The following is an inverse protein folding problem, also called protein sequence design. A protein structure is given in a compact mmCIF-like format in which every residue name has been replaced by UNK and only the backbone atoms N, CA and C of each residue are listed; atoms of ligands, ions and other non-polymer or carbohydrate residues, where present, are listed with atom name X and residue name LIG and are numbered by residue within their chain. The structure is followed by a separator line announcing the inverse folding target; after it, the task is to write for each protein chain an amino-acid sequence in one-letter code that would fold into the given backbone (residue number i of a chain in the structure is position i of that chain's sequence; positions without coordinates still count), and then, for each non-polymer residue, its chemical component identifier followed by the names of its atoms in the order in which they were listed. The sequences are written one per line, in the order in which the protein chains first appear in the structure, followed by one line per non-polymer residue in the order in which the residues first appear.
data_IF_690742084599
#
_entry.id   IF_690742084599
#
_cell.length_a   1.000
_cell.length_b   1.000
_cell.length_c   1.000
_cell.angle_alpha   90.00
_cell.angle_beta   90.00
_cell.angle_gamma   90.00
#
_symmetry.space_group_name_H-M   'P 1'
#
loop_
_entity.id
_entity.type
_entity.pdbx_description
1 polymer ?
#
# COMPACT_ATOMS: atom_id res chain seq x y z
N UNK A 1 -8.80 6.07 48.95
CA UNK A 1 -9.13 5.26 47.15
C UNK A 1 -8.07 5.36 46.29
N UNK A 2 -7.48 4.40 45.95
CA UNK A 2 -6.98 3.99 44.82
C UNK A 2 -7.37 4.40 43.29
N UNK A 3 -7.60 5.33 42.62
CA UNK A 3 -7.83 5.75 41.79
C UNK A 3 -6.90 4.72 40.39
N UNK A 4 -7.50 3.23 39.51
CA UNK A 4 -7.09 2.29 39.13
C UNK A 4 -7.05 3.62 37.52
N UNK A 5 -5.47 3.71 37.25
CA UNK A 5 -5.14 3.95 35.59
C UNK A 5 -5.49 3.31 34.84
N UNK A 6 -6.40 3.77 33.73
CA UNK A 6 -6.73 3.46 32.61
C UNK A 6 -5.86 2.40 31.96
N UNK A 7 -6.08 1.14 31.41
CA UNK A 7 -5.53 0.21 30.64
C UNK A 7 -4.55 1.04 29.57
N UNK A 8 -3.39 1.43 29.22
CA UNK A 8 -2.95 1.68 27.66
C UNK A 8 -3.62 1.18 26.74
N UNK A 9 -4.42 2.14 25.96
CA UNK A 9 -4.79 1.92 24.81
C UNK A 9 -3.88 1.02 23.88
N UNK A 10 -4.46 -0.37 22.84
CA UNK A 10 -3.39 -0.77 21.88
C UNK A 10 -3.12 0.64 20.87
N UNK A 11 -2.08 1.31 20.83
CA UNK A 11 -1.51 2.18 19.88
C UNK A 11 -1.26 1.87 18.56
N UNK A 12 -2.23 1.20 18.02
CA UNK A 12 -2.58 0.74 16.63
C UNK A 12 -2.87 1.67 15.64
N UNK A 13 -2.23 2.94 15.38
CA UNK A 13 -2.04 3.87 14.52
C UNK A 13 -0.50 4.25 14.20
N UNK A 14 0.33 3.42 13.55
CA UNK A 14 0.99 4.05 12.51
C UNK A 14 0.34 5.18 11.66
N UNK A 15 0.76 5.97 11.86
CA UNK A 15 -0.10 7.17 11.10
C UNK A 15 0.46 6.99 9.37
N UNK A 16 -0.29 6.13 8.63
CA UNK A 16 -0.91 6.55 7.09
C UNK A 16 -1.42 7.22 6.74
N UNK A 17 -0.63 8.65 6.32
CA UNK A 17 -1.37 9.79 5.86
C UNK A 17 -2.01 9.21 4.02
N UNK A 18 -3.34 9.77 4.10
CA UNK A 18 -4.22 9.57 2.73
C UNK A 18 -3.12 10.52 2.03
N UNK A 19 -2.73 9.91 0.91
CA UNK A 19 -1.38 9.62 -0.15
C UNK A 19 -1.85 11.44 -0.08
N UNK A 20 -0.56 11.96 0.02
CA UNK A 20 0.02 13.86 -0.34
C UNK A 20 -0.19 14.35 -1.88
N UNK A 21 -0.07 13.43 -2.48
CA UNK A 21 -0.16 13.19 -4.44
C UNK A 21 0.01 11.95 -4.46
N UNK A 22 -0.68 12.55 -5.83
CA UNK A 22 -0.73 11.21 -6.90
C UNK A 22 0.39 10.75 -7.69
N UNK A 23 0.90 9.33 -7.51
CA UNK A 23 2.15 8.71 -7.74
C UNK A 23 2.00 8.86 -9.05
N UNK A 24 3.17 8.76 -9.85
CA UNK A 24 3.45 8.93 -11.29
C UNK A 24 3.59 6.96 -11.69
N UNK A 25 3.69 7.07 -13.14
CA UNK A 25 3.30 5.41 -13.92
C UNK A 25 4.23 4.84 -13.06
N UNK A 26 5.93 5.35 -13.28
CA UNK A 26 7.26 4.66 -13.14
C UNK A 26 6.69 4.19 -11.06
N UNK A 27 6.27 5.34 -10.33
CA UNK A 27 5.86 4.91 -9.23
C UNK A 27 5.06 3.76 -8.77
N UNK A 28 3.72 3.91 -9.44
CA UNK A 28 2.68 2.56 -9.75
C UNK A 28 3.23 1.42 -10.10
N UNK A 29 4.16 1.65 -10.95
CA UNK A 29 4.64 -0.23 -11.55
C UNK A 29 5.74 -0.43 -10.38
N UNK A 30 6.64 0.26 -10.06
CA UNK A 30 7.68 -0.05 -8.71
C UNK A 30 7.27 -0.70 -7.59
N UNK A 31 5.57 0.11 -7.55
CA UNK A 31 4.84 -0.77 -6.22
C UNK A 31 3.97 -1.47 -6.64
N UNK A 32 3.82 -1.87 -7.52
CA UNK A 32 2.82 -3.02 -7.91
C UNK A 32 3.71 -4.24 -7.73
N UNK A 33 5.34 -3.97 -8.42
CA UNK A 33 6.06 -4.95 -8.58
C UNK A 33 6.56 -5.32 -6.83
N UNK A 34 6.92 -4.42 -6.14
CA UNK A 34 6.83 -4.35 -4.50
C UNK A 34 5.96 -5.63 -3.61
N UNK A 35 4.53 -4.99 -4.33
CA UNK A 35 3.40 -5.96 -4.08
C UNK A 35 3.29 -7.54 -4.20
N UNK A 36 4.43 -7.75 -5.42
CA UNK A 36 4.23 -8.99 -5.65
C UNK A 36 5.65 -9.89 -5.02
N UNK A 37 6.28 -8.90 -4.00
CA UNK A 37 7.45 -9.71 -3.08
C UNK A 37 8.69 -9.46 -3.74
N UNK A 38 9.11 -8.82 -4.83
CA UNK A 38 10.18 -8.78 -5.35
C UNK A 38 11.30 -7.87 -4.74
N UNK A 39 12.95 -8.19 -5.15
CA UNK A 39 13.69 -7.25 -4.40
C UNK A 39 14.13 -6.16 -5.64
N UNK A 40 14.90 -5.18 -5.20
CA UNK A 40 15.43 -4.34 -5.58
C UNK A 40 15.80 -4.95 -6.92
N UNK A 41 16.49 -5.92 -6.79
CA UNK A 41 17.21 -6.12 -7.89
C UNK A 41 16.67 -6.75 -8.96
N UNK A 42 15.69 -7.58 -8.54
CA UNK A 42 14.65 -8.26 -9.47
C UNK A 42 13.88 -6.85 -10.16
N UNK A 43 12.92 -5.75 -9.58
CA UNK A 43 13.00 -5.00 -10.05
C UNK A 43 13.50 -4.49 -10.63
N UNK A 44 14.66 -3.96 -10.50
CA UNK A 44 15.75 -2.98 -11.35
C UNK A 44 15.85 -4.07 -12.97
N UNK A 45 15.81 -5.05 -12.42
CA UNK A 45 16.15 -6.33 -13.92
C UNK A 45 14.93 -5.74 -14.94
N UNK A 46 13.76 -5.88 -14.59
CA UNK A 46 12.21 -6.38 -15.06
C UNK A 46 12.18 -4.58 -15.60
N UNK A 47 12.24 -3.64 -14.98
CA UNK A 47 12.13 -2.13 -15.85
C UNK A 47 13.58 -1.80 -15.93
N UNK A 48 14.22 -2.39 -16.32
CA UNK A 48 15.93 -1.79 -17.37
C UNK A 48 16.63 -0.54 -16.30
N UNK A 49 16.39 -0.64 -15.11
CA UNK A 49 16.80 0.53 -14.30
C UNK A 49 17.93 0.07 -13.20
N UNK A 50 18.58 0.71 -12.43
CA UNK A 50 19.39 -0.08 -11.48
C UNK A 50 18.62 0.46 -10.43
N UNK A 51 19.27 -0.46 -9.25
CA UNK A 51 18.93 -0.88 -7.99
C UNK A 51 18.51 0.09 -7.15
N UNK A 52 19.98 1.13 -7.51
CA UNK A 52 19.62 2.54 -6.82
C UNK A 52 18.91 3.46 -6.68
N UNK A 53 18.23 3.85 -8.26
CA UNK A 53 16.98 3.88 -8.82
C UNK A 53 15.36 3.75 -8.02
N UNK A 54 15.48 1.83 -7.92
CA UNK A 54 14.32 1.40 -6.98
C UNK A 54 14.34 1.87 -5.94
N UNK A 55 15.48 2.08 -4.93
CA UNK A 55 15.28 2.36 -4.10
C UNK A 55 15.33 3.78 -3.49
N UNK A 56 15.81 4.68 -4.69
CA UNK A 56 15.50 5.83 -4.21
C UNK A 56 13.88 6.12 -4.59
N UNK A 57 12.94 5.57 -5.78
CA UNK A 57 11.70 5.26 -6.12
C UNK A 57 10.89 4.66 -4.36
N UNK A 58 11.03 3.61 -4.10
CA UNK A 58 10.23 3.17 -3.11
C UNK A 58 10.32 4.56 -1.86
N UNK A 59 11.85 4.83 -1.37
CA UNK A 59 11.92 5.66 -0.59
C UNK A 59 11.01 6.97 -0.34
N UNK A 60 11.20 7.49 -1.73
CA UNK A 60 10.16 8.37 -1.93
C UNK A 60 8.60 7.84 -1.95
N UNK A 61 8.37 7.49 -2.67
CA UNK A 61 7.10 6.96 -2.53
C UNK A 61 6.68 6.30 -1.23
N UNK A 62 7.41 5.76 -0.45
CA UNK A 62 7.18 5.47 1.27
C UNK A 62 6.65 7.19 2.01
N UNK A 63 7.54 7.99 1.74
CA UNK A 63 7.13 9.51 2.28
C UNK A 63 5.85 10.27 1.67
N UNK A 64 5.46 9.76 0.65
CA UNK A 64 4.20 10.22 -0.07
C UNK A 64 3.05 9.25 0.89
N UNK A 65 3.20 8.24 1.40
CA UNK A 65 2.51 7.62 1.92
C UNK A 65 2.28 8.37 3.25
N UNK A 66 3.20 9.11 3.85
CA UNK A 66 3.53 9.61 5.40
C UNK A 66 4.42 8.22 6.15
N UNK A 67 4.93 7.57 5.50
CA UNK A 67 5.81 6.71 6.05
C UNK A 67 7.31 6.83 6.54
N UNK A 68 6.50 6.89 8.13
CA UNK A 68 8.45 6.78 8.67
C UNK A 68 9.03 5.80 9.20
N UNK A 69 10.26 5.80 8.20
CA UNK A 69 10.77 3.87 8.56
C UNK A 69 11.67 4.19 9.58
N UNK A 70 11.44 3.47 10.69
CA UNK A 70 11.94 2.98 11.66
C UNK A 70 12.39 1.58 11.89
N UNK A 71 13.27 1.20 13.19
CA UNK A 71 14.64 -0.11 12.92
C UNK A 71 13.64 -1.02 13.19
N UNK A 72 12.46 -1.28 13.86
CA UNK A 72 11.96 -2.75 13.66
C UNK A 72 10.61 -2.92 12.38
N UNK A 73 10.65 -1.58 11.37
CA UNK A 73 9.60 -2.11 10.97
C UNK A 73 10.10 -2.52 9.03
N UNK A 74 9.70 -3.37 8.37
CA UNK A 74 10.23 -3.47 7.51
C UNK A 74 8.89 -2.42 5.84
N UNK A 75 9.80 -1.47 6.23
CA UNK A 75 9.42 0.15 5.18
C UNK A 75 8.23 -0.73 4.34
N UNK A 76 9.23 -1.89 3.28
CA UNK A 76 8.24 -2.54 1.95
C UNK A 76 6.59 -2.85 2.72
N UNK A 77 6.90 -3.42 3.79
CA UNK A 77 5.36 -4.19 3.92
C UNK A 77 4.75 -3.45 4.24
N UNK A 78 5.22 -2.00 4.60
CA UNK A 78 3.99 -0.63 5.49
C UNK A 78 3.45 -0.78 3.92
N UNK A 79 4.81 0.00 3.40
CA UNK A 79 4.40 0.55 1.60
C UNK A 79 3.69 0.12 1.08
N UNK A 80 3.26 -1.65 0.93
CA UNK A 80 2.23 -2.51 -0.15
C UNK A 80 1.30 -2.17 0.88
N UNK A 81 0.95 -2.57 2.04
CA UNK A 81 -0.27 -2.23 2.59
C UNK A 81 -0.53 -1.35 2.46
N UNK A 82 -0.01 0.12 2.66
CA UNK A 82 -0.84 1.55 2.54
C UNK A 82 -0.99 1.72 0.47
N UNK A 83 -0.31 1.22 -0.47
CA UNK A 83 -0.55 1.22 -1.58
C UNK A 83 -1.69 0.56 -2.23
N UNK A 84 -1.99 -0.72 -1.40
CA UNK A 84 -3.05 -1.57 -1.97
C UNK A 84 -4.09 -1.26 -1.03
N UNK A 85 -4.03 -0.21 -0.16
CA UNK A 85 -5.35 0.25 0.63
C UNK A 85 -5.82 1.30 -0.30
N UNK A 86 -4.77 2.18 -0.92
CA UNK A 86 -5.33 3.10 -1.79
C UNK A 86 -5.36 3.06 -3.52
N UNK A 87 -4.82 2.25 -3.84
CA UNK A 87 -5.08 2.29 -5.53
C UNK A 87 -6.12 0.47 -5.69
N UNK A 88 -6.06 0.01 -4.67
CA UNK A 88 -6.40 -1.45 -4.71
C UNK A 88 -5.52 -2.31 -5.16
N UNK A 89 -6.24 -3.92 -4.52
CA UNK A 89 -4.66 -4.82 -5.08
C UNK A 89 -5.09 -5.97 -6.53
N UNK A 90 -4.66 -5.16 -7.10
CA UNK A 90 -4.82 -6.02 -9.16
C UNK A 90 -4.51 -7.11 -8.76
N UNK A 91 -3.65 -8.16 -7.38
CA UNK A 91 -3.79 -9.52 -7.05
C UNK A 91 -5.20 -10.40 -6.90
N UNK A 92 -6.07 -9.63 -6.54
CA UNK A 92 -7.61 -9.90 -6.32
C UNK A 92 -8.20 -10.12 -7.74
N UNK A 93 -8.03 -9.12 -8.73
CA UNK A 93 -8.85 -8.91 -9.84
C UNK A 93 -7.80 -10.34 -10.76
N UNK A 94 -6.19 -10.57 -10.78
CA UNK A 94 -5.65 -11.82 -11.14
C UNK A 94 -6.59 -13.39 -10.18
N UNK A 95 -6.92 -13.21 -9.12
CA UNK A 95 -7.40 -14.25 -8.51
C UNK A 95 -8.97 -14.74 -8.79
N UNK A 96 -9.89 -13.78 -9.66
CA UNK A 96 -11.00 -14.28 -10.19
C UNK A 96 -11.50 -14.03 -8.91
N UNK A 97 -11.44 -13.84 -7.47
CA UNK A 97 -12.23 -13.67 -6.43
C UNK A 97 -12.96 -12.39 -6.15
N UNK A 98 -14.42 -12.66 -6.38
CA UNK A 98 -15.05 -11.52 -6.25
C UNK A 98 -14.98 -11.10 -5.28
N UNK A 99 -14.28 -9.36 -4.77
CA UNK A 99 -14.06 -9.06 -3.63
C UNK A 99 -15.23 -8.66 -2.89
N UNK A 100 -15.05 -8.68 -1.66
CA UNK A 100 -16.36 -8.62 -0.41
C UNK A 100 -17.40 -7.12 -0.65
N UNK A 101 -16.91 -6.50 -1.35
CA UNK A 101 -17.55 -4.92 -1.88
C UNK A 101 -18.24 -5.27 -3.53
N UNK A 102 -18.13 -6.42 -3.72
CA UNK A 102 -18.81 -6.37 -5.32
C UNK A 102 -20.40 -6.16 -5.25
N UNK A 103 -20.65 -5.27 -5.74
CA UNK A 103 -22.31 -5.52 -6.19
C UNK A 103 -22.66 -5.37 -7.37
N UNK A 104 -23.39 -5.78 -8.18
CA UNK A 104 -23.94 -5.99 -9.54
C UNK A 104 -25.34 -4.90 -9.50
N UNK A 105 -24.84 -3.73 -10.09
CA UNK A 105 -25.97 -2.57 -10.23
C UNK A 105 -26.83 -2.50 -10.91
N UNK A 106 -27.95 -1.76 -10.97
CA UNK A 106 -29.27 -2.06 -11.79
C UNK A 106 -29.05 -2.54 -13.29
N UNK A 107 -28.04 -1.84 -13.95
CA UNK A 107 -27.44 -2.31 -15.47
C UNK A 107 -26.86 -3.34 -15.43
N UNK A 108 -27.03 -4.37 -14.80
CA UNK A 108 -26.18 -5.42 -14.75
C UNK A 108 -24.88 -5.27 -14.92
N UNK A 109 -24.10 -4.56 -14.17
CA UNK A 109 -22.49 -4.06 -14.33
C UNK A 109 -21.78 -4.27 -13.07
N UNK A 110 -20.82 -5.15 -12.67
CA UNK A 110 -19.81 -5.39 -11.33
C UNK A 110 -19.49 -3.95 -11.47
N UNK A 111 -19.70 -3.64 -10.11
CA UNK A 111 -19.15 -2.42 -9.15
C UNK A 111 -18.52 -3.10 -8.42
N UNK A 112 -17.53 -2.51 -7.71
CA UNK A 112 -16.59 -2.33 -6.82
C UNK A 112 -16.66 -1.10 -5.81
N UNK A 113 -17.88 -1.56 -5.29
CA UNK A 113 -18.21 -0.58 -4.02
C UNK A 113 -17.27 0.18 -3.08
N UNK A 114 -16.23 0.49 -3.29
CA UNK A 114 -15.05 1.13 -2.50
C UNK A 114 -15.67 2.42 -2.19
N UNK A 115 -16.56 2.77 -1.02
CA UNK A 115 -16.57 3.59 -0.30
C UNK A 115 -15.68 4.14 0.19
N UNK A 116 -15.16 5.38 -0.58
CA UNK A 116 -14.33 6.30 -0.47
C UNK A 116 -14.37 7.14 0.75
N UNK A 117 -14.15 6.95 2.34
CA UNK A 117 -14.62 7.90 3.15
C UNK A 117 -13.54 8.51 3.34
#
# INVERSE_FOLDING_TARGET
MKQSKPRRGIEMARDITISSRELSPFEKLVLELVCEGKSNGAIAKETAHTEKVIENTVSRSAQVFGIKSDSETNLRVLLALAYRTHYGDQAFDKLQVECSHHEIGPDGRSYCNRVTK
#
